data_IF_512584870038
#
_entry.id   IF_512584870038
#
_cell.length_a   1.000
_cell.length_b   1.000
_cell.length_c   1.000
_cell.angle_alpha   90.00
_cell.angle_beta   90.00
_cell.angle_gamma   90.00
#
_symmetry.space_group_name_H-M   'P 1'
#
loop_
_entity.id
_entity.type
_entity.pdbx_description
1 polymer ?
#
# COMPACT_ATOMS: atom_id res chain seq x y z
N UNK A 1 -20.62 2.43 11.87
CA UNK A 1 -19.93 1.38 10.96
C UNK A 1 -18.55 1.52 10.82
N UNK A 2 -18.29 3.05 10.69
CA UNK A 2 -16.72 2.91 10.15
C UNK A 2 -15.66 2.94 11.18
N UNK A 3 -15.79 2.68 12.57
CA UNK A 3 -14.98 2.53 13.57
C UNK A 3 -14.86 0.79 13.51
N UNK A 4 -15.60 -0.22 13.32
CA UNK A 4 -14.96 -1.24 12.83
C UNK A 4 -14.53 -1.88 12.06
N UNK A 5 -14.57 -1.22 10.73
CA UNK A 5 -13.42 -1.57 9.34
C UNK A 5 -12.28 -0.61 10.13
N UNK A 6 -12.18 0.21 10.38
CA UNK A 6 -11.11 0.85 11.31
C UNK A 6 -9.94 -0.27 11.96
N UNK A 7 -10.82 -0.82 12.87
CA UNK A 7 -10.39 -2.33 13.82
C UNK A 7 -9.69 -3.12 13.18
N UNK A 8 -11.38 -3.57 12.71
CA UNK A 8 -10.77 -5.02 11.69
C UNK A 8 -9.36 -4.49 10.22
N UNK A 9 -9.05 -3.19 9.59
CA UNK A 9 -8.05 -2.88 9.12
C UNK A 9 -6.91 -3.39 9.70
N UNK A 10 -7.09 -2.67 11.43
CA UNK A 10 -5.67 -2.47 12.05
C UNK A 10 -5.19 -4.24 12.15
N UNK A 11 -6.56 -4.97 12.57
CA UNK A 11 -5.70 -6.21 13.03
C UNK A 11 -5.49 -7.15 11.77
N UNK A 12 -6.07 -7.08 11.05
CA UNK A 12 -5.18 -7.31 9.24
C UNK A 12 -3.63 -6.87 9.57
N UNK A 13 -3.34 -5.76 9.64
CA UNK A 13 -1.65 -5.98 9.44
C UNK A 13 -1.25 -6.35 10.10
N UNK A 14 -1.55 -6.25 11.51
CA UNK A 14 -0.96 -6.78 12.95
C UNK A 14 -0.73 -8.20 12.94
N UNK A 15 -2.09 -9.21 12.47
CA UNK A 15 -1.86 -10.81 11.97
C UNK A 15 -0.97 -10.69 10.87
N UNK A 16 -0.94 -10.08 9.60
CA UNK A 16 0.08 -10.04 8.56
C UNK A 16 1.36 -9.97 8.92
N UNK A 17 1.67 -8.75 10.13
CA UNK A 17 3.10 -8.54 10.62
C UNK A 17 3.72 -9.56 11.17
N UNK A 18 2.55 -10.30 12.01
CA UNK A 18 2.78 -11.44 12.96
C UNK A 18 2.90 -12.64 11.60
N UNK A 19 2.68 -13.46 10.97
CA UNK A 19 2.86 -14.65 9.50
C UNK A 19 4.06 -14.09 9.03
N UNK A 20 4.19 -13.00 9.23
CA UNK A 20 5.27 -12.21 8.15
C UNK A 20 6.97 -12.44 8.98
N UNK A 21 6.89 -13.39 9.81
CA UNK A 21 7.67 -14.05 10.83
C UNK A 21 9.84 -13.90 10.29
N UNK A 22 9.53 -14.47 8.92
CA UNK A 22 10.29 -15.03 7.85
C UNK A 22 10.55 -13.62 6.89
N UNK A 23 9.97 -12.67 6.36
CA UNK A 23 10.11 -11.77 5.57
C UNK A 23 9.95 -10.26 6.40
N UNK A 24 10.94 -9.23 6.40
CA UNK A 24 11.11 -8.25 6.72
C UNK A 24 10.42 -7.41 5.83
N UNK A 25 9.41 -7.65 4.80
CA UNK A 25 8.62 -7.13 4.24
C UNK A 25 7.00 -7.33 3.93
N UNK A 26 6.64 -6.39 3.69
CA UNK A 26 4.88 -7.19 3.58
C UNK A 26 4.66 -6.87 2.47
N UNK A 27 3.75 -7.44 1.51
CA UNK A 27 3.31 -7.40 0.21
C UNK A 27 1.89 -6.60 0.31
N UNK A 28 1.86 -5.61 0.85
CA UNK A 28 0.55 -4.94 1.36
C UNK A 28 0.93 -3.74 1.41
N UNK A 29 -0.04 -2.27 1.00
CA UNK A 29 0.71 -0.91 1.29
C UNK A 29 -0.03 -1.03 2.92
N UNK A 30 0.72 -1.04 3.61
CA UNK A 30 0.08 -0.36 5.40
C UNK A 30 -1.00 0.47 5.53
N UNK A 31 -1.79 0.35 5.85
CA UNK A 31 -2.86 1.35 6.71
C UNK A 31 -2.49 1.91 8.16
N UNK A 32 -2.40 3.57 7.85
CA UNK A 32 -1.59 4.46 8.87
C UNK A 32 -2.61 4.51 9.98
N UNK A 33 -3.62 4.94 9.22
CA UNK A 33 -4.75 5.65 10.07
C UNK A 33 -6.12 5.98 8.98
N UNK A 34 -7.05 6.51 10.12
CA UNK A 34 -8.67 6.69 9.34
C UNK A 34 -8.71 8.36 10.04
N UNK A 35 -9.82 8.91 9.86
CA UNK A 35 -10.40 10.20 10.04
C UNK A 35 -11.53 10.35 9.48
N UNK A 36 -12.51 11.18 9.94
CA UNK A 36 -13.36 11.83 8.73
C UNK A 36 -13.30 13.43 8.87
N UNK A 37 -13.91 14.07 8.17
CA UNK A 37 -13.55 15.80 8.39
C UNK A 37 -14.72 15.82 9.20
N UNK A 38 -14.55 17.49 9.38
CA UNK A 38 -15.46 17.85 10.70
C UNK A 38 -17.05 17.49 10.13
N UNK A 39 -17.81 18.13 9.22
CA UNK A 39 -18.76 17.32 8.56
C UNK A 39 -19.51 15.75 8.76
N UNK A 40 -18.07 14.85 9.00
CA UNK A 40 -18.38 13.70 9.06
C UNK A 40 -19.20 12.93 7.31
N UNK A 41 -19.23 13.35 6.31
CA UNK A 41 -20.14 13.03 5.13
C UNK A 41 -18.44 12.72 4.81
N UNK A 42 -17.20 12.19 4.85
CA UNK A 42 -15.92 12.10 4.08
C UNK A 42 -15.17 11.12 5.07
N UNK A 43 -14.34 10.23 4.46
CA UNK A 43 -13.87 9.21 5.11
C UNK A 43 -12.72 9.79 4.12
N UNK A 44 -11.31 9.46 5.33
CA UNK A 44 -10.16 9.43 5.13
C UNK A 44 -9.37 7.97 5.48
N UNK A 45 -8.61 7.56 4.45
CA UNK A 45 -7.30 6.70 5.33
C UNK A 45 -6.17 7.10 4.81
N UNK A 46 -5.36 6.98 5.98
CA UNK A 46 -4.02 7.12 5.76
C UNK A 46 -3.09 5.71 5.36
N UNK A 47 -2.17 6.03 4.39
CA UNK A 47 -1.85 4.57 4.15
C UNK A 47 0.02 4.98 4.13
N UNK A 48 0.64 4.30 3.80
CA UNK A 48 2.32 4.53 3.38
C UNK A 48 2.38 5.12 1.99
N UNK A 49 3.65 5.79 1.83
CA UNK A 49 3.37 6.62 0.48
C UNK A 49 4.20 5.37 -0.44
N UNK A 50 4.10 5.06 -1.10
CA UNK A 50 4.63 4.41 -2.01
C UNK A 50 5.81 5.46 -3.07
N UNK A 51 6.54 5.65 -2.80
CA UNK A 51 7.09 6.98 -3.82
C UNK A 51 7.75 6.58 -5.15
N UNK A 52 8.07 5.10 -5.50
CA UNK A 52 7.93 4.72 -6.64
C UNK A 52 6.42 4.94 -7.86
N UNK A 53 5.48 5.24 -7.12
CA UNK A 53 4.40 5.10 -7.63
C UNK A 53 3.64 3.72 -8.46
N UNK A 54 2.97 3.41 -9.10
CA UNK A 54 2.71 2.14 -9.61
C UNK A 54 3.31 1.10 -10.71
N UNK A 55 3.36 -0.17 -10.34
CA UNK A 55 3.95 -0.99 -11.19
C UNK A 55 3.34 -0.75 -13.10
N UNK A 56 2.52 -0.49 -13.19
CA UNK A 56 1.49 -0.06 -14.41
C UNK A 56 2.44 1.22 -15.04
N UNK A 57 2.18 2.39 -14.35
CA UNK A 57 3.40 3.30 -14.88
C UNK A 57 4.45 3.25 -14.97
N UNK A 58 5.21 2.84 -14.12
CA UNK A 58 6.92 1.63 -14.15
C UNK A 58 6.75 1.18 -15.56
N UNK A 59 5.89 -0.02 -15.88
CA UNK A 59 6.15 -0.54 -17.08
C UNK A 59 5.68 -0.05 -18.58
N UNK A 60 4.67 1.36 -18.34
CA UNK A 60 4.52 2.48 -19.58
C UNK A 60 5.94 2.71 -19.91
N UNK A 61 6.30 3.23 -18.21
CA UNK A 61 7.79 4.38 -18.99
C UNK A 61 8.91 3.15 -19.00
N UNK A 62 8.83 2.05 -18.88
CA UNK A 62 10.30 0.76 -19.30
C UNK A 62 9.63 1.05 -20.51
N UNK A 63 8.60 0.98 -21.08
CA UNK A 63 8.20 0.86 -22.89
C UNK A 63 8.30 2.09 -23.34
N UNK A 64 7.99 2.96 -22.84
CA UNK A 64 8.45 4.84 -23.31
C UNK A 64 9.90 4.62 -23.92
N UNK A 65 10.55 4.35 -23.29
CA UNK A 65 12.22 4.68 -22.68
C UNK A 65 12.71 3.55 -23.92
N UNK A 66 12.03 2.87 -24.41
CA UNK A 66 12.81 1.71 -25.53
C UNK A 66 13.90 1.28 -24.80
N UNK A 67 13.46 0.96 -23.12
CA UNK A 67 14.63 0.33 -22.12
C UNK A 67 14.39 -1.16 -22.69
N UNK A 68 16.28 -1.34 -23.42
CA UNK A 68 16.11 -2.73 -23.51
C UNK A 68 16.47 -3.38 -22.33
N UNK A 69 15.53 -4.53 -22.08
CA UNK A 69 15.89 -5.20 -21.03
C UNK A 69 17.53 -5.99 -21.38
N UNK A 70 18.48 -5.66 -21.85
CA UNK A 70 19.89 -6.04 -22.01
C UNK A 70 20.11 -6.76 -20.73
N UNK A 71 19.67 -8.47 -20.73
CA UNK A 71 20.24 -8.78 -19.91
C UNK A 71 21.50 -9.44 -19.38
N UNK A 72 21.47 -8.48 -18.10
CA UNK A 72 23.16 -9.01 -17.53
C UNK A 72 22.89 -9.97 -17.08
N UNK A 73 23.38 -10.97 -18.08
CA UNK A 73 24.23 -12.65 -17.55
C UNK A 73 25.00 -11.86 -16.26
#
# INVERSE_FOLDING_TARGET
MVDKEVIVMRDVIKLLRQSAQQSQFLHVVEPLGFFLNEDKDKAFIVMEYCAGGDLRNYINNLRRMEADIKDKV
#
